data_IF_780211067858
#
_entry.id   IF_780211067858
#
_cell.length_a   1.000
_cell.length_b   1.000
_cell.length_c   1.000
_cell.angle_alpha   90.00
_cell.angle_beta   90.00
_cell.angle_gamma   90.00
#
_symmetry.space_group_name_H-M   'P 1'
#
loop_
_entity.id
_entity.type
_entity.pdbx_description
1 polymer ?
#
# COMPACT_ATOMS: atom_id res chain seq x y z
N UNK A 1 -17.84 -7.31 21.35
CA UNK A 1 -16.38 -7.47 21.08
C UNK A 1 -16.36 -8.21 19.88
N UNK A 2 -16.75 -7.42 18.35
CA UNK A 2 -16.98 -7.53 17.11
C UNK A 2 -15.18 -8.85 16.98
N UNK A 3 -15.00 -9.69 16.35
CA UNK A 3 -14.01 -10.72 16.14
C UNK A 3 -13.11 -9.66 15.08
N UNK A 4 -11.39 -9.71 15.90
CA UNK A 4 -10.95 -9.25 14.34
C UNK A 4 -11.04 -9.57 12.83
N UNK A 5 -11.57 -11.00 12.97
CA UNK A 5 -12.81 -11.06 11.61
C UNK A 5 -13.63 -10.30 11.02
N UNK A 6 -14.22 -9.71 11.79
CA UNK A 6 -15.41 -8.57 11.52
C UNK A 6 -14.63 -7.69 10.98
N UNK A 7 -13.43 -7.06 11.56
CA UNK A 7 -12.99 -5.31 11.07
C UNK A 7 -12.04 -5.81 10.13
N UNK A 8 -11.41 -7.02 9.62
CA UNK A 8 -11.22 -7.32 8.12
C UNK A 8 -12.20 -6.69 6.92
N UNK A 9 -13.50 -7.41 7.47
CA UNK A 9 -14.59 -7.18 6.64
C UNK A 9 -15.15 -6.28 6.33
N UNK A 10 -15.31 -4.81 6.83
CA UNK A 10 -15.16 -3.34 6.45
C UNK A 10 -14.26 -2.90 5.78
N UNK A 11 -12.82 -3.38 5.63
CA UNK A 11 -12.06 -2.89 4.53
C UNK A 11 -11.45 -3.94 3.10
N UNK A 12 -11.91 -5.12 3.20
CA UNK A 12 -11.90 -5.41 2.13
C UNK A 12 -13.18 -6.37 1.35
N UNK A 13 -13.49 -5.49 0.79
CA UNK A 13 -14.47 -5.94 -0.43
C UNK A 13 -13.66 -7.17 -1.04
N UNK A 14 -14.65 -8.49 -0.87
CA UNK A 14 -14.00 -9.43 -1.59
C UNK A 14 -14.24 -9.22 -2.50
N UNK A 15 -13.21 -10.51 -3.63
CA UNK A 15 -13.70 -10.50 -5.73
C UNK A 15 -14.67 -10.59 -6.05
N UNK A 16 -15.86 -10.45 -5.10
CA UNK A 16 -17.24 -10.69 -5.91
C UNK A 16 -18.59 -9.44 -5.52
N UNK A 17 -17.82 -8.42 -6.27
CA UNK A 17 -18.82 -7.06 -6.89
C UNK A 17 -19.08 -6.91 -7.93
N UNK A 18 -18.52 -7.60 -9.56
CA UNK A 18 -18.86 -7.73 -10.57
C UNK A 18 -20.36 -7.63 -10.65
N UNK A 19 -21.03 -7.33 -9.91
CA UNK A 19 -22.49 -7.82 -9.53
C UNK A 19 -23.16 -6.24 -9.27
N UNK A 20 -23.30 -5.14 -10.59
CA UNK A 20 -23.84 -3.80 -9.38
C UNK A 20 -23.19 -2.60 -10.27
N UNK A 21 -22.10 -2.99 -10.75
CA UNK A 21 -21.17 -1.45 -11.46
C UNK A 21 -21.93 -1.12 -12.37
N UNK A 22 -22.16 0.19 -12.73
CA UNK A 22 -22.77 0.44 -14.23
C UNK A 22 -21.89 0.23 -15.81
N UNK A 23 -22.02 -0.16 -16.25
CA UNK A 23 -21.84 -0.46 -17.60
C UNK A 23 -19.89 0.16 -18.34
N UNK A 24 -20.02 1.51 -17.71
CA UNK A 24 -18.98 2.59 -18.21
C UNK A 24 -17.97 1.65 -16.96
N UNK A 25 -18.31 0.94 -15.59
CA UNK A 25 -16.72 1.00 -15.14
C UNK A 25 -16.40 -0.04 -15.18
N UNK A 26 -16.97 -1.71 -16.42
CA UNK A 26 -16.55 -2.74 -16.26
C UNK A 26 -15.17 -2.42 -17.54
N UNK A 27 -15.07 -1.37 -18.36
CA UNK A 27 -14.01 -1.50 -19.23
C UNK A 27 -13.01 -0.84 -18.41
N UNK A 28 -13.23 -0.65 -17.10
CA UNK A 28 -12.17 -0.21 -16.09
C UNK A 28 -11.74 -1.18 -15.15
N UNK A 29 -11.97 -2.44 -14.91
CA UNK A 29 -11.62 -3.53 -14.46
C UNK A 29 -10.65 -4.39 -15.02
N UNK A 30 -10.24 -3.90 -16.07
CA UNK A 30 -8.86 -4.94 -16.86
C UNK A 30 -7.43 -4.84 -16.89
N UNK A 31 -7.39 -3.62 -16.03
CA UNK A 31 -5.82 -3.45 -15.98
C UNK A 31 -4.66 -4.26 -14.94
N UNK A 32 -5.60 -5.05 -14.35
CA UNK A 32 -4.52 -5.76 -13.49
C UNK A 32 -4.20 -7.62 -13.76
N UNK A 33 -3.66 -7.57 -14.91
CA UNK A 33 -2.91 -8.30 -15.35
C UNK A 33 -2.13 -8.01 -16.02
N UNK A 34 -0.38 -7.98 -15.55
CA UNK A 34 0.64 -8.12 -16.35
C UNK A 34 1.96 -7.50 -15.20
N UNK A 35 2.13 -7.68 -14.20
CA UNK A 35 3.58 -7.66 -13.68
C UNK A 35 4.47 -8.80 -14.04
N UNK A 36 4.57 -8.59 -14.94
CA UNK A 36 6.05 -9.79 -15.87
C UNK A 36 6.64 -8.61 -16.94
N UNK A 37 7.85 -8.04 -16.76
CA UNK A 37 8.58 -7.06 -17.41
C UNK A 37 8.53 -5.61 -16.80
N UNK A 38 8.23 -5.47 -15.82
CA UNK A 38 8.77 -4.07 -15.35
C UNK A 38 9.91 -4.21 -14.77
N UNK A 39 11.04 -3.48 -14.86
CA UNK A 39 12.43 -3.80 -14.15
C UNK A 39 12.16 -2.69 -12.92
N UNK A 40 12.50 -3.05 -11.78
CA UNK A 40 12.42 -2.52 -10.62
C UNK A 40 12.80 -0.82 -10.68
N UNK A 41 12.28 0.14 -10.65
CA UNK A 41 12.91 1.66 -11.02
C UNK A 41 13.47 1.70 -8.87
N UNK A 42 14.58 2.04 -9.31
CA UNK A 42 14.90 2.37 -8.04
C UNK A 42 15.09 4.03 -7.39
N UNK A 43 14.74 3.82 -6.16
CA UNK A 43 14.37 5.40 -5.75
C UNK A 43 14.84 6.26 -6.01
N UNK A 44 14.72 7.68 -6.25
CA UNK A 44 15.45 8.77 -6.75
C UNK A 44 16.73 8.74 -5.49
N UNK A 45 17.98 9.23 -6.13
CA UNK A 45 18.83 9.65 -5.48
C UNK A 45 18.98 11.31 -4.55
N UNK A 46 17.97 11.31 -3.56
CA UNK A 46 17.63 12.25 -2.79
C UNK A 46 17.71 11.77 -0.93
N UNK A 47 17.96 12.74 -0.55
CA UNK A 47 17.82 12.58 0.94
C UNK A 47 16.69 11.61 1.55
N UNK A 48 15.33 12.21 1.23
CA UNK A 48 14.01 11.02 1.63
C UNK A 48 14.57 9.39 0.65
N UNK A 49 14.86 9.23 -0.40
CA UNK A 49 15.24 8.38 -1.65
C UNK A 49 16.04 7.23 -0.60
N UNK A 50 17.13 8.04 -0.24
CA UNK A 50 18.33 7.17 0.27
C UNK A 50 17.81 6.92 1.99
N UNK A 51 17.18 7.25 2.60
CA UNK A 51 16.47 6.86 3.90
C UNK A 51 15.56 5.77 3.99
N UNK A 52 14.69 6.13 3.09
CA UNK A 52 13.82 5.34 2.63
C UNK A 52 14.46 3.95 1.86
N UNK A 53 15.35 3.92 1.16
CA UNK A 53 16.19 2.68 0.86
C UNK A 53 17.03 2.03 2.15
N UNK A 54 17.11 2.61 2.78
CA UNK A 54 18.09 2.22 4.28
C UNK A 54 17.18 1.25 4.98
N UNK A 55 15.53 2.19 5.18
CA UNK A 55 14.45 1.52 5.83
C UNK A 55 14.60 -0.13 5.90
N UNK A 56 14.44 -0.69 7.08
CA UNK A 56 14.43 -2.01 7.34
C UNK A 56 13.17 -2.00 7.48
N UNK A 57 12.18 -3.06 6.89
CA UNK A 57 11.00 -4.06 7.67
C UNK A 57 11.03 -5.02 8.53
N UNK A 58 12.25 -5.55 7.65
CA UNK A 58 12.65 -7.06 8.78
C UNK A 58 14.34 -6.86 8.86
N UNK A 59 13.57 -7.50 10.64
CA UNK A 59 15.27 -7.33 11.70
C UNK A 59 14.73 -9.43 11.13
N UNK A 60 16.54 -9.36 11.31
CA UNK A 60 17.00 -10.27 11.60
C UNK A 60 16.83 -11.17 13.10
N UNK A 61 16.34 -10.48 14.09
CA UNK A 61 16.02 -10.72 15.03
C UNK A 61 14.79 -11.33 15.90
N UNK A 62 13.63 -10.69 14.57
CA UNK A 62 12.29 -11.01 15.22
C UNK A 62 12.03 -12.15 14.89
N UNK A 63 11.50 -13.15 15.81
CA UNK A 63 10.79 -14.37 15.90
C UNK A 63 9.57 -14.42 14.65
N UNK A 64 9.05 -13.49 14.08
CA UNK A 64 7.96 -13.08 13.58
C UNK A 64 8.36 -11.72 12.17
N UNK A 65 9.17 -12.01 10.80
CA UNK A 65 10.18 -10.98 10.28
C UNK A 65 8.43 -10.41 9.54
N UNK A 66 8.52 -9.09 9.22
CA UNK A 66 7.02 -8.31 8.55
C UNK A 66 6.52 -8.96 7.46
N UNK A 67 8.08 -9.33 6.52
CA UNK A 67 7.19 -9.89 5.32
C UNK A 67 6.69 -11.03 5.20
N UNK A 68 7.24 -11.39 6.41
CA UNK A 68 6.85 -13.26 6.64
C UNK A 68 5.20 -13.15 7.07
N UNK A 69 4.50 -12.58 7.92
CA UNK A 69 3.37 -12.11 8.68
C UNK A 69 2.41 -11.50 7.37
N UNK A 70 3.08 -10.54 6.46
CA UNK A 70 2.30 -10.02 5.41
C UNK A 70 2.30 -11.18 4.32
N UNK A 71 3.39 -12.32 4.21
CA UNK A 71 2.59 -13.33 2.93
C UNK A 71 1.50 -14.21 3.64
N UNK A 72 1.80 -14.45 5.41
CA UNK A 72 0.51 -15.18 5.90
C UNK A 72 -0.80 -14.99 6.24
N UNK A 73 -1.01 -13.52 6.73
CA UNK A 73 -1.99 -12.94 6.48
C UNK A 73 -2.57 -12.29 5.45
N UNK A 74 -2.19 -12.24 3.91
CA UNK A 74 -2.87 -11.84 2.91
C UNK A 74 -3.19 -13.32 1.91
N UNK A 75 -2.47 -14.14 2.26
CA UNK A 75 -1.98 -15.69 1.40
C UNK A 75 -1.43 -15.29 0.02
N UNK A 76 -0.22 -14.46 0.30
CA UNK A 76 0.64 -14.38 -0.36
C UNK A 76 1.81 -15.14 -0.67
N UNK A 77 2.77 -15.48 -2.18
CA UNK A 77 3.83 -16.33 -1.66
C UNK A 77 4.86 -14.89 -1.02
N UNK A 78 5.91 -15.77 -0.66
CA UNK A 78 6.74 -14.59 -0.25
C UNK A 78 7.52 -13.44 -0.80
N UNK A 79 7.92 -13.95 -2.11
CA UNK A 79 8.49 -13.12 -3.47
C UNK A 79 7.47 -12.37 -3.81
N UNK A 80 6.20 -12.27 -3.57
CA UNK A 80 5.42 -11.44 -4.32
C UNK A 80 5.20 -10.24 -2.77
N UNK A 81 4.94 -10.71 -1.35
CA UNK A 81 5.05 -9.93 -0.09
C UNK A 81 6.63 -9.11 -0.46
N UNK A 82 7.52 -9.81 -0.45
CA UNK A 82 8.42 -8.96 -0.32
C UNK A 82 8.55 -7.89 -1.89
N UNK A 83 8.06 -7.87 -2.80
CA UNK A 83 7.41 -6.73 -4.24
C UNK A 83 6.59 -6.19 -3.07
N UNK A 84 5.59 -6.45 -2.82
CA UNK A 84 5.03 -5.38 -2.70
C UNK A 84 5.27 -4.47 -1.49
N UNK A 85 6.27 -4.24 -0.65
CA UNK A 85 7.11 -3.68 0.20
C UNK A 85 7.97 -2.70 -0.62
N UNK A 86 8.31 -3.44 -1.70
CA UNK A 86 8.94 -2.42 -2.36
C UNK A 86 8.54 -1.57 -2.89
N UNK A 87 6.94 -1.78 -3.61
CA UNK A 87 5.97 -0.57 -4.08
C UNK A 87 5.81 -0.14 -3.08
N UNK A 88 5.29 -0.10 -1.85
CA UNK A 88 5.36 0.64 -0.10
C UNK A 88 5.97 1.33 -0.21
N UNK A 89 7.31 1.21 -0.21
CA UNK A 89 8.42 1.94 -0.54
C UNK A 89 8.86 2.84 -1.71
N UNK A 90 8.00 3.00 -2.53
CA UNK A 90 7.98 3.95 -3.64
C UNK A 90 6.88 4.75 -3.09
N UNK A 91 5.47 3.78 -2.94
CA UNK A 91 4.50 4.64 -2.49
C UNK A 91 4.58 6.31 -1.28
N UNK A 92 5.60 5.38 -0.53
CA UNK A 92 6.45 6.41 0.57
C UNK A 92 6.68 7.39 0.38
N UNK A 93 7.40 7.36 -0.58
CA UNK A 93 8.43 8.18 -2.02
C UNK A 93 7.10 9.44 -2.24
N UNK A 94 6.37 8.99 -3.10
CA UNK A 94 5.34 9.77 -3.68
C UNK A 94 4.54 10.84 -2.75
N UNK A 95 4.01 9.52 -1.48
CA UNK A 95 3.38 10.13 -0.78
C UNK A 95 3.64 11.66 0.08
N UNK A 96 4.81 11.58 0.05
CA UNK A 96 5.61 12.84 0.71
C UNK A 96 6.70 13.91 -0.55
N UNK A 97 6.44 13.16 -1.44
CA UNK A 97 7.17 14.22 -2.35
C UNK A 97 6.38 15.12 -3.68
N UNK A 98 5.06 13.95 -4.30
CA UNK A 98 4.31 14.78 -4.87
C UNK A 98 3.37 15.88 -4.68
N UNK A 99 3.32 16.60 -3.74
CA UNK A 99 2.29 17.90 -3.17
C UNK A 99 1.49 17.72 -3.81
N UNK A 100 0.84 16.68 -4.07
CA UNK A 100 -0.88 16.21 -3.93
C UNK A 100 -0.93 14.82 -3.05
N UNK A 101 -2.22 14.90 -2.42
CA UNK A 101 -2.80 13.78 -2.23
C UNK A 101 -2.37 12.40 -3.50
N UNK A 102 -2.13 11.12 -2.93
CA UNK A 102 -1.68 9.63 -3.85
C UNK A 102 -2.45 8.66 -3.43
N UNK A 103 -3.01 7.92 -4.26
CA UNK A 103 -3.71 6.78 -3.64
C UNK A 103 -2.43 5.61 -3.97
N UNK A 104 -3.09 4.63 -3.26
CA UNK A 104 -2.20 3.29 -2.98
C UNK A 104 -2.57 2.21 -3.98
N UNK A 105 -2.13 1.37 -4.48
CA UNK A 105 -2.56 -0.13 -5.12
C UNK A 105 -2.82 -0.61 -4.22
N UNK A 106 -4.22 -2.05 -4.34
CA UNK A 106 -4.61 -2.50 -3.16
C UNK A 106 -3.34 -3.36 -2.20
N UNK A 107 -2.72 -3.86 -3.06
CA UNK A 107 -1.10 -4.51 -2.36
C UNK A 107 -0.43 -3.64 -1.38
N UNK A 108 -0.43 -2.31 -1.91
CA UNK A 108 0.24 -1.69 -1.32
C UNK A 108 -0.74 -0.78 0.12
N UNK A 109 -1.82 -1.05 -0.02
CA UNK A 109 -2.70 -0.42 0.96
C UNK A 109 -2.64 -1.31 2.26
N UNK A 110 -2.29 -3.15 1.68
CA UNK A 110 -2.40 -4.01 2.54
C UNK A 110 -1.39 -4.01 3.33
N UNK A 111 0.16 -3.62 2.73
CA UNK A 111 1.57 -3.47 3.14
C UNK A 111 1.50 -2.07 4.62
N UNK A 112 1.13 -1.52 3.81
CA UNK A 112 0.29 0.02 4.95
C UNK A 112 -0.83 -0.37 6.17
N UNK A 113 -1.27 -1.07 6.02
CA UNK A 113 -2.24 -1.40 7.16
C UNK A 113 -1.75 -2.44 7.78
N UNK A 114 -0.81 -3.69 7.44
CA UNK A 114 -0.07 -4.00 8.34
C UNK A 114 0.72 -3.42 9.31
N UNK A 115 1.61 -2.20 8.50
CA UNK A 115 2.53 -1.68 9.06
C UNK A 115 2.30 -0.44 10.33
N UNK A 116 0.86 -0.10 10.39
CA UNK A 116 0.41 0.63 10.91
C UNK A 116 0.01 -0.04 12.70
N UNK A 117 -0.31 -1.62 12.37
CA UNK A 117 -0.14 -2.22 13.42
C UNK A 117 1.27 -2.58 14.42
N UNK A 118 2.41 -2.16 13.18
CA UNK A 118 3.86 -2.33 14.02
C UNK A 118 4.50 -1.09 14.77
N UNK A 119 3.63 -0.39 15.30
CA UNK A 119 3.23 1.05 16.07
C UNK A 119 4.19 1.79 16.38
N UNK A 120 4.89 1.18 16.77
CA UNK A 120 7.01 1.87 17.13
C UNK A 120 7.49 1.63 16.24
N UNK A 121 7.63 0.80 14.68
CA UNK A 121 8.24 1.07 13.57
C UNK A 121 7.75 2.27 12.85
N UNK A 122 5.94 2.25 12.61
CA UNK A 122 5.49 3.48 11.81
C UNK A 122 5.72 4.25 12.36
N UNK A 123 5.62 5.22 13.77
CA UNK A 123 5.34 5.90 14.12
C UNK A 123 7.02 6.55 14.58
N UNK A 124 7.80 5.89 15.37
CA UNK A 124 9.39 6.14 15.44
C UNK A 124 10.17 5.79 14.20
N UNK A 125 10.53 5.02 14.11
CA UNK A 125 11.33 4.57 12.95
C UNK A 125 10.82 5.37 11.54
N UNK A 126 9.82 5.00 11.13
CA UNK A 126 9.37 5.30 9.97
C UNK A 126 8.95 6.98 9.73
N UNK A 127 8.05 7.19 10.45
CA UNK A 127 7.58 8.70 10.32
C UNK A 127 8.33 9.28 10.80
N UNK A 128 8.53 9.51 12.12
CA UNK A 128 9.58 9.97 12.64
C UNK A 128 11.22 10.41 11.98
N UNK A 129 11.73 9.27 11.97
CA UNK A 129 12.89 9.35 11.31
C UNK A 129 13.42 9.20 10.15
N UNK A 130 12.43 8.86 9.08
CA UNK A 130 12.87 8.28 8.09
C UNK A 130 11.83 9.23 7.11
N UNK A 131 10.49 9.28 7.31
CA UNK A 131 9.66 10.57 6.67
C UNK A 131 9.97 11.79 7.19
N UNK A 132 10.51 12.12 8.69
CA UNK A 132 10.40 13.31 9.34
C UNK A 132 9.17 14.40 8.92
N UNK A 133 8.17 13.57 8.72
CA UNK A 133 7.23 13.94 8.88
C UNK A 133 5.38 12.96 9.00
N UNK A 134 4.53 13.23 9.66
CA UNK A 134 3.79 11.99 10.14
C UNK A 134 2.69 11.98 9.02
N UNK A 135 2.50 10.57 8.34
CA UNK A 135 1.68 9.77 7.52
C UNK A 135 0.30 9.39 8.31
N UNK A 136 -0.43 9.81 7.99
CA UNK A 136 -1.85 9.46 8.35
C UNK A 136 -2.50 8.48 7.16
N UNK A 137 -3.01 7.11 7.81
CA UNK A 137 -4.05 6.30 6.98
C UNK A 137 -5.48 6.70 7.46
N UNK A 138 -5.89 7.33 6.27
CA UNK A 138 -7.45 7.30 6.68
C UNK A 138 -8.45 6.44 5.93
N UNK A 139 -9.54 5.86 6.51
CA UNK A 139 -10.27 4.52 6.05
C UNK A 139 -11.23 5.93 4.43
N UNK A 140 -11.48 4.89 3.62
CA UNK A 140 -12.03 5.20 2.31
C UNK A 140 -13.35 5.41 2.67
N UNK A 141 -13.94 6.35 2.37
CA UNK A 141 -15.30 6.64 2.80
C UNK A 141 -16.46 5.85 1.74
N UNK A 142 -15.90 5.02 0.57
CA UNK A 142 -16.19 4.08 -0.22
C UNK A 142 -17.35 4.98 -1.68
N UNK A 143 -17.83 4.14 -2.23
CA UNK A 143 -18.69 4.59 -3.27
C UNK A 143 -18.19 5.04 -4.21
N UNK A 144 -18.95 5.33 -5.37
CA UNK A 144 -18.85 6.58 -6.93
C UNK A 144 -18.13 7.70 -6.76
N UNK A 145 -18.06 8.38 -5.65
CA UNK A 145 -17.74 9.45 -5.68
C UNK A 145 -16.15 9.43 -5.41
N UNK A 146 -15.64 8.59 -4.21
CA UNK A 146 -14.36 8.00 -3.77
C UNK A 146 -13.76 7.77 -4.71
N UNK A 147 -14.19 6.33 -5.64
CA UNK A 147 -13.80 5.58 -6.68
C UNK A 147 -12.86 6.79 -7.72
N UNK A 148 -13.78 7.82 -8.21
CA UNK A 148 -13.54 8.90 -9.33
C UNK A 148 -12.17 9.42 -8.59
N UNK A 149 -12.50 10.20 -7.53
CA UNK A 149 -11.25 10.83 -6.88
C UNK A 149 -10.05 9.81 -6.48
N UNK A 150 -10.12 8.54 -6.38
CA UNK A 150 -9.15 7.59 -6.30
C UNK A 150 -8.31 7.24 -7.82
N UNK A 151 -9.67 6.96 -8.99
CA UNK A 151 -8.88 7.58 -10.14
C UNK A 151 -8.00 8.74 -11.10
N UNK A 152 -8.97 9.64 -10.08
CA UNK A 152 -7.69 10.84 -10.79
C UNK A 152 -6.38 10.95 -10.27
N UNK A 153 -6.27 10.43 -8.84
CA UNK A 153 -4.72 10.37 -7.92
C UNK A 153 -3.88 10.01 -8.83
N UNK A 154 -4.66 8.61 -9.66
CA UNK A 154 -3.87 7.16 -10.09
C UNK A 154 -3.54 8.00 -11.94
N UNK A 155 -4.30 8.79 -12.26
CA UNK A 155 -4.04 9.60 -13.43
C UNK A 155 -3.49 10.34 -13.28
N UNK A 156 -3.00 11.39 -12.11
CA UNK A 156 -2.14 12.68 -11.87
C UNK A 156 -0.74 11.72 -11.42
N UNK A 157 -0.55 10.57 -11.10
CA UNK A 157 0.60 9.71 -10.99
C UNK A 157 1.32 9.65 -11.84
N UNK A 158 0.52 9.01 -13.19
CA UNK A 158 1.08 8.81 -14.61
C UNK A 158 1.74 9.61 -15.52
N UNK A 159 0.93 11.16 -15.10
CA UNK A 159 1.18 12.53 -15.86
C UNK A 159 2.90 12.98 -15.83
#
# INVERSE_FOLDING_TARGET
>A
MKSLNEIRSACHHPIGLRRGLPEEYRQMTHLTTGLSGVTPVALPDTELGRRLAAFQFDNSDQSQPFSRRLANEQGWSREFALRAVEEYRRFLYLAISAGHPVCPSEEVDEVWHLHLVFTRSYWHELCQDVLQKPLHHAPTEGGPAELRKHWQMYRDTLA
#
